data_IF_593122297279
#
_entry.id   IF_593122297279
#
_cell.length_a   1.000
_cell.length_b   1.000
_cell.length_c   1.000
_cell.angle_alpha   90.00
_cell.angle_beta   90.00
_cell.angle_gamma   90.00
#
_symmetry.space_group_name_H-M   'P 1'
#
loop_
_entity.id
_entity.type
_entity.pdbx_description
1 polymer ?
#
# COMPACT_ATOMS: atom_id res chain seq x y z
N UNK A 1 3.37 17.39 -21.39
CA UNK A 1 3.75 15.63 -21.21
C UNK A 1 2.69 15.54 -19.86
N UNK A 2 1.25 15.05 -19.71
CA UNK A 2 0.99 14.95 -18.96
C UNK A 2 0.38 13.04 -19.01
N UNK A 3 1.00 12.52 -18.63
CA UNK A 3 0.75 10.97 -18.43
C UNK A 3 1.44 10.41 -16.99
N UNK A 4 0.79 9.65 -16.27
CA UNK A 4 1.35 8.47 -15.22
C UNK A 4 0.90 9.12 -13.71
N UNK A 5 0.11 10.05 -13.09
CA UNK A 5 -0.31 10.01 -11.93
C UNK A 5 -1.80 8.89 -11.35
N UNK A 6 -1.96 8.81 -12.53
CA UNK A 6 -3.22 8.03 -12.10
C UNK A 6 -3.04 6.35 -12.30
N UNK A 7 -1.45 5.48 -12.88
CA UNK A 7 -1.46 4.46 -13.16
C UNK A 7 -1.17 3.46 -11.94
N UNK A 8 -0.61 4.01 -11.05
CA UNK A 8 0.11 3.26 -9.80
C UNK A 8 -1.08 2.91 -8.73
N UNK A 9 -2.15 3.51 -8.39
CA UNK A 9 -3.24 3.20 -7.66
C UNK A 9 -3.86 2.28 -8.47
N UNK A 10 -4.35 2.02 -9.88
CA UNK A 10 -4.62 1.24 -10.30
C UNK A 10 -4.23 0.20 -10.15
N UNK A 11 -2.27 -0.45 -9.73
CA UNK A 11 -1.82 -1.26 -9.71
C UNK A 11 -1.63 -2.10 -8.54
N UNK A 12 -1.91 -0.92 -7.53
CA UNK A 12 -2.32 -1.79 -5.86
C UNK A 12 -3.41 -2.40 -5.21
N UNK A 13 -5.14 -1.48 -6.09
CA UNK A 13 -5.62 -2.57 -6.39
C UNK A 13 -5.81 -4.33 -6.12
N UNK A 14 -4.51 -4.76 -7.10
CA UNK A 14 -4.56 -6.03 -7.25
C UNK A 14 -3.60 -6.54 -6.54
N UNK A 15 -3.41 -5.88 -5.16
CA UNK A 15 -2.82 -6.55 -4.75
C UNK A 15 -3.77 -6.92 -3.10
N UNK A 16 -4.40 -6.61 -3.20
CA UNK A 16 -5.63 -7.19 -2.28
C UNK A 16 -5.66 -8.61 -2.26
N UNK A 17 -5.97 -9.03 -1.21
CA UNK A 17 -5.51 -10.85 -0.74
C UNK A 17 -4.34 -11.08 -1.17
N UNK A 18 -3.19 -10.59 -1.47
CA UNK A 18 -1.50 -11.03 -1.73
C UNK A 18 -1.09 -10.93 -0.06
N UNK A 19 -0.22 -11.40 -0.27
CA UNK A 19 0.92 -11.80 1.03
C UNK A 19 1.38 -10.55 1.08
N UNK A 20 1.40 -9.63 2.50
CA UNK A 20 2.82 -8.73 3.16
C UNK A 20 3.20 -8.50 1.77
N UNK A 21 4.88 -9.56 1.62
CA UNK A 21 6.00 -9.92 1.13
C UNK A 21 5.67 -9.17 -0.42
N UNK A 22 4.73 -10.57 -1.28
CA UNK A 22 4.32 -10.06 -2.56
C UNK A 22 3.96 -8.49 -2.90
N UNK A 23 3.34 -8.04 -2.09
CA UNK A 23 2.70 -6.78 -2.12
C UNK A 23 4.05 -5.73 -1.43
N UNK A 24 4.53 -5.75 -0.57
CA UNK A 24 5.92 -4.93 -0.72
C UNK A 24 6.54 -4.67 -1.89
N UNK A 25 7.16 -6.45 -2.09
CA UNK A 25 8.11 -6.23 -3.26
C UNK A 25 7.41 -5.79 -4.53
N UNK A 26 6.15 -5.60 -4.59
CA UNK A 26 5.76 -5.07 -5.88
C UNK A 26 5.52 -3.61 -6.13
N UNK A 27 5.33 -3.22 -4.79
CA UNK A 27 5.25 -1.70 -4.75
C UNK A 27 6.66 -0.92 -4.52
N UNK A 28 7.90 -1.88 -4.01
CA UNK A 28 9.38 -1.42 -4.03
C UNK A 28 9.67 -0.87 -5.49
N UNK A 29 8.95 -1.94 -6.46
CA UNK A 29 9.32 -1.97 -8.23
C UNK A 29 9.11 -0.73 -8.54
N UNK A 30 7.56 -0.45 -8.05
CA UNK A 30 7.37 0.96 -8.71
C UNK A 30 7.50 2.18 -8.33
N UNK A 31 8.66 1.41 -7.56
CA UNK A 31 9.54 3.14 -7.52
C UNK A 31 9.68 3.68 -6.12
N UNK A 32 8.23 3.17 -5.34
CA UNK A 32 8.22 3.24 -3.66
C UNK A 32 9.21 3.42 -3.01
N UNK A 33 9.62 3.68 -1.91
CA UNK A 33 11.07 3.39 -0.93
C UNK A 33 10.26 3.54 -0.09
N UNK A 34 9.42 4.37 0.63
CA UNK A 34 9.04 4.56 2.02
C UNK A 34 7.16 3.74 1.93
N UNK A 35 7.67 2.51 2.52
CA UNK A 35 6.36 1.71 2.98
C UNK A 35 5.94 1.42 4.30
N UNK A 36 5.03 1.68 4.80
CA UNK A 36 4.33 1.25 5.99
C UNK A 36 3.40 0.30 5.89
N UNK A 37 3.48 -0.75 6.78
CA UNK A 37 2.80 -2.24 6.97
C UNK A 37 2.37 -2.27 8.52
N UNK A 38 0.97 -1.90 8.46
CA UNK A 38 0.35 -2.23 9.62
C UNK A 38 -0.86 -3.24 9.10
N UNK A 39 -0.98 -3.80 10.41
CA UNK A 39 -1.90 -4.90 11.12
C UNK A 39 -3.70 -3.96 10.86
N UNK A 40 -4.49 -4.81 10.15
CA UNK A 40 -6.29 -4.37 10.22
C UNK A 40 -6.39 -4.52 11.82
N UNK A 41 -7.04 -3.55 12.92
CA UNK A 41 -7.48 -3.36 14.20
C UNK A 41 -6.10 -2.32 14.78
N UNK A 42 -5.02 -1.83 14.58
CA UNK A 42 -4.12 -1.29 15.10
C UNK A 42 -4.65 0.02 14.61
N UNK A 43 -4.37 1.36 16.01
CA UNK A 43 -4.72 2.70 15.30
C UNK A 43 -3.82 3.40 14.23
N UNK A 44 -2.71 2.79 14.21
CA UNK A 44 -2.10 3.05 13.33
C UNK A 44 -2.45 2.99 11.98
N UNK A 45 -3.52 2.05 11.52
CA UNK A 45 -4.41 1.53 10.00
C UNK A 45 -5.11 2.84 10.18
N UNK A 46 -6.03 3.54 11.45
CA UNK A 46 -7.06 4.35 11.16
C UNK A 46 -5.97 5.80 10.85
N UNK A 47 -4.95 5.89 11.80
CA UNK A 47 -4.28 7.08 11.61
C UNK A 47 -3.88 7.70 9.91
N UNK A 48 -3.72 9.21 10.30
CA UNK A 48 -3.16 9.63 8.85
C UNK A 48 -2.05 9.32 8.30
N UNK A 49 -1.91 9.11 7.03
CA UNK A 49 -0.73 8.84 6.17
C UNK A 49 -0.30 9.84 6.31
N UNK A 50 1.50 9.52 6.42
CA UNK A 50 2.39 10.95 6.18
C UNK A 50 2.59 11.12 4.72
N UNK A 51 2.58 12.34 3.92
CA UNK A 51 2.99 12.34 2.45
C UNK A 51 3.70 11.66 2.27
N UNK A 52 4.10 10.75 0.85
CA UNK A 52 4.78 10.27 0.48
C UNK A 52 4.92 8.98 1.16
N UNK A 53 4.44 8.24 1.90
CA UNK A 53 4.55 7.11 2.28
C UNK A 53 3.06 6.68 1.94
N UNK A 54 3.31 5.00 1.51
CA UNK A 54 2.82 4.31 0.76
C UNK A 54 1.76 3.30 2.34
N UNK A 55 1.22 3.53 2.73
CA UNK A 55 0.30 2.24 3.89
C UNK A 55 -0.06 0.87 3.22
N UNK A 56 0.41 -0.23 3.58
CA UNK A 56 -0.34 -1.30 3.19
C UNK A 56 -1.05 -1.84 4.48
N UNK A 57 -2.05 -2.31 4.61
CA UNK A 57 -3.67 -2.89 5.91
C UNK A 57 -2.73 -4.33 5.14
N UNK A 58 -2.58 -5.40 6.14
CA UNK A 58 -2.69 -6.34 6.36
C UNK A 58 -3.99 -7.15 7.44
N UNK A 59 -4.03 -8.44 6.80
CA UNK A 59 -5.64 -8.93 7.85
C UNK A 59 -4.90 -9.41 8.65
N UNK A 60 -5.78 -10.49 9.54
CA UNK A 60 -5.18 -11.64 10.65
C UNK A 60 -4.03 -12.65 9.86
N UNK A 61 -4.82 -13.11 8.81
CA UNK A 61 -3.82 -14.32 7.91
C UNK A 61 -2.50 -13.35 7.12
N UNK A 62 -2.13 -11.85 7.72
CA UNK A 62 -1.24 -11.29 6.62
C UNK A 62 -1.34 -11.00 5.39
N UNK A 63 -2.52 -10.76 4.94
CA UNK A 63 -2.58 -10.36 3.51
C UNK A 63 -3.01 -9.21 3.45
N UNK A 64 -2.87 -8.28 2.13
CA UNK A 64 -3.60 -7.02 1.94
C UNK A 64 -4.80 -6.62 2.00
N UNK A 65 -5.96 -6.42 2.80
CA UNK A 65 -6.83 -6.02 3.62
C UNK A 65 -7.66 -5.16 2.71
N UNK A 66 -6.69 -4.04 2.38
CA UNK A 66 -7.59 -3.10 1.73
C UNK A 66 -6.32 -2.16 0.49
N UNK A 67 -6.60 -1.83 -0.53
CA UNK A 67 -5.90 -0.90 -1.77
C UNK A 67 -4.72 -0.37 -0.70
N UNK A 68 -3.44 -0.64 -1.20
CA UNK A 68 -2.38 0.10 -0.69
C UNK A 68 -2.46 2.01 -0.82
N UNK A 69 -2.57 2.17 0.58
CA UNK A 69 -3.46 3.53 0.01
C UNK A 69 -1.71 5.02 0.28
N UNK A 70 -1.22 5.86 -0.89
CA UNK A 70 -0.49 6.98 -0.71
C UNK A 70 -1.35 8.03 -0.49
N UNK A 71 -0.56 8.94 0.41
CA UNK A 71 -0.83 10.51 0.49
C UNK A 71 0.05 10.98 -0.57
N UNK A 72 -0.52 11.99 -1.38
CA UNK A 72 0.53 12.88 -2.34
C UNK A 72 0.23 13.78 -1.45
#
# INVERSE_FOLDING_TARGET
MSGGCCDLRKRWDDLVGKPEKEAVETIKRDGERNIEVVDDGTPEADAAIKSGVVRVILDEKKNVKYPPLRQD
#
